data_IF_755929041179
#
_entry.id   IF_755929041179
#
_cell.length_a   1.000
_cell.length_b   1.000
_cell.length_c   1.000
_cell.angle_alpha   90.00
_cell.angle_beta   90.00
_cell.angle_gamma   90.00
#
_symmetry.space_group_name_H-M   'P 1'
#
loop_
_entity.id
_entity.type
_entity.pdbx_description
1 polymer ?
#
# COMPACT_ATOMS: atom_id res chain seq x y z
N UNK A 1 -46.17 -28.09 36.71
CA UNK A 1 -44.96 -27.48 36.13
C UNK A 1 -43.87 -27.58 36.15
N UNK A 2 -43.29 -27.12 34.92
CA UNK A 2 -42.11 -27.72 34.35
C UNK A 2 -41.79 -28.11 33.03
N UNK A 3 -41.68 -27.59 32.13
CA UNK A 3 -41.40 -28.01 30.56
C UNK A 3 -41.04 -26.93 29.91
N UNK A 4 -40.46 -25.93 30.03
CA UNK A 4 -40.10 -25.04 29.35
C UNK A 4 -39.16 -23.98 29.72
N UNK A 5 -38.29 -24.35 29.44
CA UNK A 5 -36.95 -23.73 29.95
C UNK A 5 -35.66 -23.80 29.02
N UNK A 6 -35.44 -25.28 28.81
CA UNK A 6 -34.31 -26.23 27.99
C UNK A 6 -34.54 -25.29 26.41
N UNK A 7 -35.40 -25.23 25.74
CA UNK A 7 -35.39 -25.25 24.21
C UNK A 7 -35.22 -23.54 24.21
N UNK A 8 -35.89 -22.25 24.94
CA UNK A 8 -35.43 -20.93 24.75
C UNK A 8 -34.45 -20.93 24.82
N UNK A 9 -33.44 -21.58 25.94
CA UNK A 9 -31.98 -21.28 26.02
C UNK A 9 -31.15 -21.62 24.37
N UNK A 10 -31.89 -22.96 24.00
CA UNK A 10 -30.81 -23.23 23.37
C UNK A 10 -31.01 -22.19 21.90
N UNK A 11 -32.61 -21.58 22.19
CA UNK A 11 -32.62 -20.34 20.71
C UNK A 11 -31.92 -18.99 21.09
N UNK A 12 -32.13 -18.67 22.36
CA UNK A 12 -31.13 -17.25 22.84
C UNK A 12 -29.69 -17.58 22.02
N UNK A 13 -29.03 -18.21 22.82
CA UNK A 13 -27.73 -18.98 22.39
C UNK A 13 -27.45 -18.66 20.72
N UNK A 14 -28.36 -19.48 19.90
CA UNK A 14 -28.21 -19.83 18.65
C UNK A 14 -28.37 -18.44 18.14
N UNK A 15 -29.21 -17.50 18.35
CA UNK A 15 -29.15 -16.06 18.27
C UNK A 15 -28.60 -15.06 18.17
N UNK A 16 -27.60 -15.67 19.44
CA UNK A 16 -26.38 -14.44 20.04
C UNK A 16 -25.84 -15.16 18.93
N UNK A 17 -25.12 -16.01 18.92
CA UNK A 17 -24.07 -16.69 18.29
C UNK A 17 -24.08 -16.01 16.84
N UNK A 18 -24.95 -16.05 16.12
CA UNK A 18 -25.37 -15.07 14.65
C UNK A 18 -25.03 -13.92 14.92
N UNK A 19 -25.61 -12.91 15.95
CA UNK A 19 -25.05 -11.67 15.64
C UNK A 19 -23.76 -11.33 16.23
N UNK A 20 -22.80 -11.93 16.79
CA UNK A 20 -21.45 -11.75 17.06
C UNK A 20 -20.34 -12.28 15.70
N UNK A 21 -20.72 -12.96 14.69
CA UNK A 21 -20.30 -13.89 13.58
C UNK A 21 -20.75 -12.48 12.51
N UNK A 22 -21.69 -11.44 12.71
CA UNK A 22 -22.52 -10.35 11.68
C UNK A 22 -21.48 -9.58 12.74
N UNK A 23 -21.16 -8.74 13.76
CA UNK A 23 -20.29 -8.13 14.36
C UNK A 23 -18.84 -8.43 13.78
N UNK A 24 -18.06 -9.53 13.11
CA UNK A 24 -16.67 -9.68 12.49
C UNK A 24 -16.80 -9.16 11.31
N UNK A 25 -16.80 -7.80 11.13
CA UNK A 25 -17.15 -6.96 10.00
C UNK A 25 -15.85 -6.36 9.57
N UNK A 26 -14.68 -7.66 8.79
CA UNK A 26 -13.71 -7.64 8.31
C UNK A 26 -13.10 -6.56 8.24
N UNK A 27 -11.80 -5.65 8.58
CA UNK A 27 -10.81 -4.74 8.58
C UNK A 27 -10.26 -4.76 7.54
N UNK A 28 -10.81 -5.88 6.58
CA UNK A 28 -10.21 -5.79 5.25
C UNK A 28 -10.70 -4.90 4.11
N UNK A 29 -11.69 -3.59 4.39
CA UNK A 29 -12.29 -2.81 3.23
C UNK A 29 -11.24 -1.63 3.52
N UNK A 30 -10.10 -2.14 3.62
CA UNK A 30 -9.00 -0.86 3.67
C UNK A 30 -7.42 -1.28 3.00
N UNK A 31 -8.26 -2.67 2.67
CA UNK A 31 -6.57 -3.40 2.30
C UNK A 31 -6.60 -2.89 0.83
N UNK A 32 -5.50 -2.33 0.20
CA UNK A 32 -4.94 -2.31 -0.91
C UNK A 32 -4.34 -3.42 -1.44
N UNK A 33 -3.82 -3.32 -2.67
CA UNK A 33 -2.71 -4.09 -3.57
C UNK A 33 -1.55 -3.45 -4.48
N UNK A 34 -0.62 -4.01 -4.65
CA UNK A 34 0.05 -4.05 -5.49
C UNK A 34 0.12 -5.21 -6.81
N UNK A 35 -0.46 -4.43 -8.28
CA UNK A 35 0.17 -5.47 -9.36
C UNK A 35 1.20 -5.24 -10.09
N UNK A 36 2.24 -5.89 -10.51
CA UNK A 36 3.38 -5.91 -11.39
C UNK A 36 3.12 -5.52 -12.70
N UNK A 37 3.64 -4.15 -13.16
CA UNK A 37 3.76 -3.84 -14.66
C UNK A 37 5.04 -3.13 -15.33
N UNK A 38 5.32 -4.24 -16.39
CA UNK A 38 6.52 -3.46 -17.26
C UNK A 38 6.21 -2.21 -17.68
N UNK A 39 5.24 -1.80 -17.91
CA UNK A 39 4.72 -0.24 -18.37
C UNK A 39 5.18 0.85 -17.12
N UNK A 40 5.09 -0.02 -15.83
CA UNK A 40 5.39 1.35 -14.69
C UNK A 40 7.02 1.19 -14.46
N UNK A 41 7.39 -0.46 -14.51
CA UNK A 41 9.08 -0.14 -14.74
C UNK A 41 9.65 0.84 -16.03
N UNK A 42 9.01 0.74 -17.01
CA UNK A 42 9.88 1.65 -18.21
C UNK A 42 9.60 2.76 -18.47
N UNK A 43 8.11 3.32 -17.39
CA UNK A 43 7.91 4.57 -17.45
C UNK A 43 8.99 5.51 -16.67
N UNK A 44 9.33 4.45 -15.33
CA UNK A 44 10.21 5.44 -14.39
C UNK A 44 12.16 4.98 -15.22
N UNK A 45 11.91 3.63 -15.57
CA UNK A 45 13.56 3.98 -16.50
C UNK A 45 13.67 4.88 -17.79
N UNK A 46 12.67 5.28 -18.24
CA UNK A 46 12.48 6.53 -19.32
C UNK A 46 12.33 7.63 -18.28
N UNK A 47 13.35 7.91 -17.22
CA UNK A 47 12.44 8.75 -16.39
C UNK A 47 11.52 10.16 -16.59
N UNK A 48 10.68 8.90 -16.64
CA UNK A 48 8.99 9.91 -16.91
C UNK A 48 8.11 9.59 -15.70
N UNK A 49 7.27 10.57 -15.54
CA UNK A 49 5.93 10.49 -15.08
C UNK A 49 4.85 10.64 -15.48
N UNK A 50 4.24 9.95 -14.48
CA UNK A 50 2.78 9.70 -14.90
C UNK A 50 1.99 11.31 -14.93
N UNK A 51 1.22 11.89 -15.67
CA UNK A 51 0.49 13.69 -15.77
C UNK A 51 -0.86 13.51 -14.28
N UNK A 52 -0.33 13.98 -13.78
CA UNK A 52 -1.88 14.37 -12.62
C UNK A 52 -1.29 13.37 -11.12
N UNK A 53 0.04 12.69 -11.79
CA UNK A 53 0.30 12.15 -9.93
C UNK A 53 1.30 12.83 -9.06
N UNK A 54 1.17 12.77 -8.00
CA UNK A 54 2.14 13.80 -6.72
C UNK A 54 2.90 12.55 -6.55
N UNK A 55 4.35 12.83 -6.23
CA UNK A 55 5.59 11.98 -6.06
C UNK A 55 6.24 11.87 -4.42
N UNK A 56 6.18 10.69 -4.70
CA UNK A 56 6.91 10.56 -3.24
C UNK A 56 7.91 9.65 -3.51
N UNK A 57 9.26 9.31 -2.34
CA UNK A 57 10.45 8.57 -2.15
C UNK A 57 10.84 7.81 -0.67
N UNK A 58 10.68 6.59 -1.02
CA UNK A 58 10.64 6.47 0.38
C UNK A 58 12.26 6.00 1.05
N UNK A 59 12.84 6.88 1.83
CA UNK A 59 14.34 7.26 1.83
C UNK A 59 14.60 6.73 3.35
N UNK A 60 15.55 5.89 3.79
CA UNK A 60 15.83 5.66 5.22
C UNK A 60 18.07 5.48 4.76
N UNK A 61 17.88 5.99 6.08
CA UNK A 61 18.95 6.12 6.25
C UNK A 61 20.04 7.10 5.03
N UNK A 62 19.35 7.75 4.51
CA UNK A 62 19.57 8.72 3.31
C UNK A 62 19.73 8.07 2.23
N UNK A 63 19.41 6.54 2.30
CA UNK A 63 19.27 6.32 0.63
C UNK A 63 17.35 5.74 0.43
N UNK A 64 17.65 6.22 -1.19
CA UNK A 64 16.11 5.88 -1.56
C UNK A 64 15.96 4.80 -1.59
N UNK A 65 15.07 3.61 -1.26
CA UNK A 65 14.21 2.44 -1.84
C UNK A 65 13.48 2.18 -2.52
N UNK A 66 12.53 3.45 -3.06
CA UNK A 66 11.40 3.51 -3.64
C UNK A 66 11.12 4.49 -4.13
N UNK A 67 10.19 4.91 -5.39
CA UNK A 67 9.58 6.10 -5.86
C UNK A 67 7.84 5.78 -5.88
N UNK A 68 6.84 6.15 -5.33
CA UNK A 68 5.58 6.21 -5.58
C UNK A 68 5.07 7.44 -6.14
N UNK A 69 4.23 7.23 -6.88
CA UNK A 69 3.55 8.04 -7.86
C UNK A 69 1.68 7.93 -7.37
N UNK A 70 1.00 8.67 -6.65
CA UNK A 70 0.22 8.99 -6.61
C UNK A 70 -1.10 9.91 -6.83
N UNK A 71 -2.49 9.16 -7.69
CA UNK A 71 -3.41 10.37 -8.79
C UNK A 71 -3.37 11.35 -7.44
N UNK A 72 -3.45 12.46 -7.91
CA UNK A 72 -3.59 13.74 -7.05
C UNK A 72 -4.47 13.79 -6.03
N UNK A 73 -5.16 13.32 -5.56
CA UNK A 73 -6.45 13.01 -4.55
C UNK A 73 -5.64 12.06 -3.01
N UNK A 74 -4.93 11.63 -3.65
CA UNK A 74 -4.26 10.23 -2.33
C UNK A 74 -2.89 11.02 -2.11
N UNK A 75 -2.62 10.86 -0.94
CA UNK A 75 -1.43 11.74 -0.40
C UNK A 75 -0.78 10.34 0.60
N UNK A 76 0.92 10.72 0.90
CA UNK A 76 1.40 9.85 2.35
C UNK A 76 1.77 10.56 3.45
N UNK A 77 1.44 10.65 4.25
CA UNK A 77 1.73 10.68 5.66
C UNK A 77 2.66 10.16 6.40
N UNK A 78 3.80 9.91 6.30
CA UNK A 78 4.89 9.35 7.22
C UNK A 78 6.26 9.94 7.24
N UNK A 79 6.84 9.57 8.21
CA UNK A 79 8.53 10.22 8.01
C UNK A 79 9.57 9.61 7.72
N UNK A 80 9.51 8.48 7.07
CA UNK A 80 10.64 8.10 5.89
C UNK A 80 10.21 8.52 4.56
N UNK A 81 9.10 9.33 4.55
CA UNK A 81 8.50 9.77 3.19
C UNK A 81 9.15 11.21 2.93
N UNK A 82 9.47 11.17 1.72
CA UNK A 82 9.28 12.69 0.98
C UNK A 82 9.34 13.06 -0.12
N UNK A 83 8.43 14.38 -0.41
CA UNK A 83 7.84 14.46 -1.52
C UNK A 83 8.75 15.22 -2.81
N UNK A 84 8.39 14.43 -4.13
CA UNK A 84 9.43 14.89 -4.86
C UNK A 84 8.69 15.32 -6.29
N UNK A 85 9.27 16.51 -6.46
CA UNK A 85 8.74 17.37 -7.92
C UNK A 85 8.87 16.20 -9.07
N UNK A 86 8.24 15.39 -9.98
CA UNK A 86 8.92 14.79 -11.22
C UNK A 86 9.28 15.61 -12.35
N UNK A 87 8.85 17.22 -12.29
CA UNK A 87 9.90 17.57 -13.44
C UNK A 87 11.81 17.83 -12.49
N UNK A 88 12.07 17.69 -11.71
CA UNK A 88 13.10 18.22 -11.01
C UNK A 88 14.29 17.40 -11.49
N UNK A 89 15.72 17.90 -11.14
CA UNK A 89 16.75 16.50 -11.40
C UNK A 89 17.26 15.97 -10.10
N UNK A 90 16.07 16.40 -9.12
CA UNK A 90 15.90 15.19 -7.89
C UNK A 90 15.21 13.88 -7.48
N UNK A 91 14.43 14.37 -8.72
CA UNK A 91 13.12 12.93 -9.22
C UNK A 91 13.90 11.80 -10.51
N UNK A 92 14.94 12.16 -11.40
CA UNK A 92 16.34 11.67 -11.98
C UNK A 92 16.97 10.86 -10.95
N UNK A 93 17.36 11.77 -10.38
CA UNK A 93 18.47 11.16 -9.58
C UNK A 93 17.82 9.63 -8.05
N UNK A 94 17.15 10.13 -7.91
CA UNK A 94 16.20 9.17 -6.88
C UNK A 94 15.87 8.04 -7.54
N UNK A 95 15.22 8.01 -8.92
CA UNK A 95 15.17 6.75 -9.96
C UNK A 95 15.93 6.22 -9.86
N UNK A 96 17.36 6.42 -10.28
CA UNK A 96 18.31 6.17 -10.80
C UNK A 96 18.78 5.17 -9.26
N UNK A 97 18.99 6.23 -8.34
CA UNK A 97 19.56 5.38 -7.70
C UNK A 97 18.81 3.98 -6.80
N UNK A 98 17.78 4.02 -6.97
CA UNK A 98 16.44 2.85 -6.54
C UNK A 98 17.12 1.99 -7.43
N UNK A 99 16.73 2.21 -8.88
CA UNK A 99 17.40 1.19 -10.01
C UNK A 99 19.06 0.47 -9.71
N UNK A 100 19.60 1.92 -9.43
CA UNK A 100 20.85 1.32 -9.34
C UNK A 100 21.38 0.37 -8.36
N UNK A 101 20.71 0.90 -6.71
CA UNK A 101 20.74 -0.28 -5.58
C UNK A 101 19.82 -1.12 -5.18
N UNK A 102 19.49 -1.99 -6.22
CA UNK A 102 18.19 -2.80 -5.29
C UNK A 102 18.72 -3.88 -4.31
N UNK A 103 17.98 -4.03 -3.64
CA UNK A 103 18.01 -5.09 -2.21
C UNK A 103 18.79 -6.05 -2.34
N UNK A 104 19.83 -6.68 -1.77
CA UNK A 104 20.42 -8.03 -2.26
C UNK A 104 19.63 -9.36 -2.41
N UNK A 105 19.41 -9.57 -3.63
CA UNK A 105 18.70 -10.92 -4.55
C UNK A 105 17.27 -10.36 -4.85
N UNK A 106 17.52 -9.13 -5.23
CA UNK A 106 16.05 -8.68 -5.92
C UNK A 106 16.52 -7.92 -6.84
N UNK A 107 15.08 -7.65 -7.62
CA UNK A 107 15.35 -6.03 -8.90
C UNK A 107 14.41 -5.41 -8.50
N UNK A 108 14.80 -4.23 -9.01
CA UNK A 108 13.76 -3.14 -9.20
C UNK A 108 12.88 -2.96 -9.96
N UNK A 109 11.76 -3.28 -9.77
CA UNK A 109 10.57 -3.93 -10.74
C UNK A 109 9.31 -2.29 -10.89
N UNK A 110 8.31 -1.99 -11.72
CA UNK A 110 7.89 -1.35 -11.58
C UNK A 110 5.94 -2.32 -11.01
N UNK A 111 5.29 -1.44 -10.48
CA UNK A 111 3.67 -2.03 -10.02
C UNK A 111 3.08 -1.44 -10.21
N UNK A 112 1.39 -0.87 -10.36
CA UNK A 112 0.58 -0.32 -10.07
C UNK A 112 -0.11 -0.41 -8.59
N UNK A 113 -0.23 0.40 -8.59
CA UNK A 113 -1.10 0.77 -6.77
C UNK A 113 -2.76 0.65 -6.89
N UNK A 114 -3.16 -0.71 -6.35
CA UNK A 114 -4.26 -0.47 -6.56
C UNK A 114 -5.15 -0.75 -4.89
N UNK A 115 -6.63 0.17 -5.16
CA UNK A 115 -7.27 0.81 -4.06
C UNK A 115 -7.84 -0.56 -3.55
N UNK A 116 -8.62 -0.79 -2.14
CA UNK A 116 -9.63 -1.84 -2.03
C UNK A 116 -10.68 -2.41 -2.60
N UNK A 117 -11.26 -1.21 -3.72
CA UNK A 117 -11.79 -2.14 -4.70
C UNK A 117 -11.64 -1.75 -5.78
N UNK A 118 -9.84 -2.02 -6.16
CA UNK A 118 -9.03 -2.79 -7.24
C UNK A 118 -9.40 -1.39 -8.31
N UNK A 119 -9.55 -0.62 -7.76
CA UNK A 119 -8.99 0.97 -8.74
C UNK A 119 -7.89 0.94 -8.97
N UNK A 120 -7.10 1.35 -9.63
CA UNK A 120 -6.03 2.16 -9.40
C UNK A 120 -5.91 3.38 -9.27
N UNK A 121 -5.01 3.44 -8.19
CA UNK A 121 -4.47 4.87 -7.51
C UNK A 121 -3.09 5.22 -7.40
N UNK A 122 -2.28 4.45 -8.35
CA UNK A 122 -0.86 5.37 -8.48
C UNK A 122 0.11 3.76 -8.74
N UNK A 123 1.27 4.49 -8.47
CA UNK A 123 2.45 3.28 -9.40
C UNK A 123 3.55 3.47 -7.93
N UNK A 124 4.23 2.66 -7.99
CA UNK A 124 5.39 2.31 -7.44
C UNK A 124 6.27 1.21 -8.09
N UNK A 125 7.69 2.05 -7.98
CA UNK A 125 8.81 1.58 -8.41
C UNK A 125 10.02 1.06 -7.23
N UNK A 126 10.43 0.13 -7.04
CA UNK A 126 11.34 -0.74 -6.47
C UNK A 126 11.61 -1.57 -6.06
N UNK A 127 12.98 -2.59 -5.47
CA UNK A 127 13.15 -3.92 -5.45
C UNK A 127 12.57 -4.58 -4.40
N UNK A 128 11.37 -3.72 -3.52
CA UNK A 128 10.71 -3.82 -2.18
C UNK A 128 9.31 -4.70 -2.68
N UNK A 129 8.92 -5.70 -1.86
CA UNK A 129 7.45 -5.88 -1.79
C UNK A 129 6.65 -4.38 -0.83
N UNK A 130 5.23 -4.06 -1.38
CA UNK A 130 4.81 -2.96 -0.73
C UNK A 130 3.24 -4.12 -0.28
N UNK A 131 2.94 -3.96 1.00
CA UNK A 131 1.89 -3.83 1.22
C UNK A 131 0.95 -2.49 1.36
N UNK A 132 -0.48 -2.42 1.05
CA UNK A 132 -1.10 -1.45 0.70
C UNK A 132 -2.04 -0.91 1.88
N UNK A 133 -2.42 -0.22 2.40
CA UNK A 133 -3.48 0.61 2.96
C UNK A 133 -4.23 2.11 2.49
N UNK A 134 -5.15 1.85 2.40
CA UNK A 134 -5.91 3.36 2.04
C UNK A 134 -7.02 3.57 3.50
N UNK A 135 -6.80 5.09 4.26
CA UNK A 135 -7.64 5.38 4.50
C UNK A 135 -8.73 5.43 4.04
N UNK A 136 -10.30 5.32 4.49
CA UNK A 136 -11.40 5.70 3.24
C UNK A 136 -12.22 7.59 3.48
N UNK A 137 -11.53 7.97 4.63
CA UNK A 137 -12.17 9.37 5.06
C UNK A 137 -10.96 10.69 4.14
N UNK A 138 -9.72 10.31 4.65
CA UNK A 138 -8.64 11.06 4.77
C UNK A 138 -7.43 11.15 3.08
N UNK A 139 -7.95 9.35 2.10
CA UNK A 139 -7.49 9.28 1.12
C UNK A 139 -5.77 9.14 1.18
N UNK A 140 -5.59 8.96 2.39
CA UNK A 140 -3.95 8.58 3.31
C UNK A 140 -3.89 7.57 2.48
N UNK A 141 -2.95 7.67 2.10
CA UNK A 141 -1.91 6.04 1.57
C UNK A 141 -0.73 5.50 2.38
N UNK A 142 -0.71 4.45 2.99
CA UNK A 142 0.23 3.55 3.87
C UNK A 142 0.93 2.56 2.80
N UNK A 143 2.22 2.87 2.92
CA UNK A 143 3.12 1.59 1.97
C UNK A 143 4.05 1.25 2.93
N UNK A 144 3.63 -0.25 3.59
CA UNK A 144 4.21 -0.95 4.07
C UNK A 144 5.43 -2.16 3.35
N UNK A 145 6.46 -1.38 3.45
CA UNK A 145 7.78 -2.71 3.05
C UNK A 145 8.11 -3.63 4.31
N UNK A 146 8.39 -5.22 3.88
CA UNK A 146 9.50 -5.48 4.38
C UNK A 146 10.97 -5.38 4.21
N UNK A 147 11.56 -4.92 5.57
CA UNK A 147 12.81 -3.90 5.40
C UNK A 147 13.47 -5.30 6.09
N UNK A 148 13.81 -6.19 5.30
CA UNK A 148 14.91 -7.07 5.78
C UNK A 148 16.23 -6.88 6.70
N UNK A 149 17.10 -5.42 6.41
CA UNK A 149 17.66 -4.77 7.49
C UNK A 149 17.52 -4.51 8.39
N UNK A 150 16.59 -4.34 8.73
CA UNK A 150 16.27 -3.72 9.97
C UNK A 150 16.42 -4.63 11.13
N UNK A 151 15.98 -6.34 10.70
CA UNK A 151 16.59 -7.47 11.61
C UNK A 151 17.85 -7.24 12.10
N UNK A 152 17.98 -6.83 13.09
CA UNK A 152 19.29 -7.16 14.17
C UNK A 152 19.01 -6.02 15.14
#
# INVERSE_FOLDING_TARGET
MRGSNRTSAFQLISLLGLLVFLASGCRFEQAGSTKKSADVARTFEALQAVPGYRYYYLNQENEPYGVAGLSGRFWIKDPAWRELDPGSPTFEKVVELVKRFPVPGSYTEGFVILDPRKNEIGVWYSSLGAGITVAPDTRQVMITTATPWLGR
#
